data_IF_974655845844
#
_entry.id   IF_974655845844
#
_cell.length_a   1.000
_cell.length_b   1.000
_cell.length_c   1.000
_cell.angle_alpha   90.00
_cell.angle_beta   90.00
_cell.angle_gamma   90.00
#
_symmetry.space_group_name_H-M   'P 1'
#
loop_
_entity.id
_entity.type
_entity.pdbx_description
1 polymer ?
#
# COMPACT_ATOMS: atom_id res chain seq x y z
N UNK A 1 -3.82 -0.81 -0.52
CA UNK A 1 -4.11 -0.14 -1.84
C UNK A 1 -4.16 1.66 -0.92
N UNK A 2 -3.07 2.40 -1.04
CA UNK A 2 -3.29 3.78 -0.48
C UNK A 2 -1.90 4.71 -1.42
N UNK A 3 -1.64 5.70 -0.48
CA UNK A 3 -0.34 6.67 -0.96
C UNK A 3 1.03 6.11 -0.60
N UNK A 4 1.63 7.24 -0.35
CA UNK A 4 3.17 6.21 -0.44
C UNK A 4 4.10 5.78 0.81
N UNK A 5 3.11 6.50 2.01
CA UNK A 5 3.52 5.90 3.39
C UNK A 5 2.98 4.21 3.40
N UNK A 6 1.87 4.29 2.77
CA UNK A 6 0.97 2.70 2.29
C UNK A 6 2.29 2.16 1.58
N UNK A 7 2.92 2.94 0.30
CA UNK A 7 3.71 1.30 -0.09
C UNK A 7 5.22 1.20 0.91
N UNK A 8 5.66 2.52 1.46
CA UNK A 8 6.99 1.84 2.23
C UNK A 8 6.35 0.73 3.45
N UNK A 9 5.53 0.98 3.57
CA UNK A 9 4.25 -0.45 4.95
C UNK A 9 4.77 -1.49 3.90
N UNK A 10 4.24 -1.39 2.44
CA UNK A 10 4.34 -2.76 1.87
C UNK A 10 5.71 -3.13 2.01
N UNK A 11 6.53 -2.36 1.84
CA UNK A 11 8.19 -2.95 0.96
C UNK A 11 8.78 -3.73 2.46
N UNK A 12 8.21 -2.58 3.88
CA UNK A 12 8.86 -3.45 4.84
C UNK A 12 7.78 -4.82 4.96
N UNK A 13 6.65 -5.10 4.88
CA UNK A 13 6.12 -6.22 4.87
C UNK A 13 6.59 -7.07 4.01
N UNK A 14 6.79 -7.29 3.10
CA UNK A 14 7.45 -7.83 1.93
C UNK A 14 8.49 -8.65 2.37
N UNK A 15 9.22 -7.45 2.46
CA UNK A 15 10.94 -8.14 3.00
C UNK A 15 10.55 -8.73 4.34
N UNK A 16 9.84 -8.66 5.57
CA UNK A 16 9.77 -9.27 6.62
C UNK A 16 9.73 -10.77 6.12
N UNK A 17 8.35 -11.22 5.26
CA UNK A 17 8.17 -12.08 5.08
C UNK A 17 9.27 -12.98 3.95
N UNK A 18 9.45 -12.47 3.09
CA UNK A 18 10.33 -13.18 2.63
C UNK A 18 11.97 -13.64 3.34
N UNK A 19 12.44 -12.69 4.15
CA UNK A 19 13.22 -12.59 4.89
C UNK A 19 13.41 -13.42 6.59
N UNK A 20 12.73 -13.94 6.82
CA UNK A 20 12.17 -15.12 8.09
C UNK A 20 11.89 -14.24 8.61
N UNK A 21 10.96 -12.75 8.89
CA UNK A 21 11.32 -11.96 10.25
C UNK A 21 12.52 -11.05 10.27
N UNK A 22 12.83 -10.82 9.61
CA UNK A 22 14.11 -9.84 9.28
C UNK A 22 13.27 -8.48 9.43
N UNK A 23 13.83 -7.29 10.34
CA UNK A 23 13.42 -5.99 9.90
C UNK A 23 14.48 -5.27 9.17
N UNK A 24 13.95 -4.15 8.24
CA UNK A 24 15.04 -3.32 7.55
C UNK A 24 16.03 -2.42 8.37
N UNK A 25 17.16 -3.27 8.36
CA UNK A 25 17.71 -1.87 8.89
C UNK A 25 17.80 -0.11 8.93
N UNK A 26 17.91 0.72 9.21
CA UNK A 26 18.03 1.98 9.56
C UNK A 26 18.93 2.63 8.53
N UNK A 27 20.16 1.46 8.87
CA UNK A 27 21.75 2.01 8.29
C UNK A 27 21.64 1.33 7.05
N UNK A 28 20.86 0.60 5.92
CA UNK A 28 21.32 -0.27 4.77
C UNK A 28 20.90 0.94 3.78
N UNK A 29 22.30 0.73 2.74
CA UNK A 29 22.12 1.38 1.82
C UNK A 29 22.43 0.98 0.58
N UNK A 30 21.90 0.91 -0.68
CA UNK A 30 20.70 1.77 -1.07
C UNK A 30 19.53 0.97 0.04
N UNK A 31 18.47 1.85 0.47
CA UNK A 31 17.18 1.46 1.63
C UNK A 31 16.13 1.03 0.48
N UNK A 32 15.21 0.06 0.87
CA UNK A 32 14.20 -0.30 0.58
C UNK A 32 12.95 0.88 0.81
N UNK A 33 12.73 1.36 2.01
CA UNK A 33 12.06 2.58 2.50
C UNK A 33 12.28 4.19 2.41
N UNK A 34 13.38 4.15 1.50
CA UNK A 34 13.80 5.66 1.56
C UNK A 34 14.08 5.97 0.27
N UNK A 35 13.39 6.37 -0.95
CA UNK A 35 13.48 5.87 -2.05
C UNK A 35 14.96 6.83 -2.40
N UNK A 36 15.21 7.51 -1.98
CA UNK A 36 16.08 9.44 -1.59
C UNK A 36 17.37 8.75 -1.42
N UNK A 37 17.46 7.64 -1.13
CA UNK A 37 19.14 6.70 -1.28
C UNK A 37 19.33 6.18 -2.63
N UNK A 38 18.47 6.13 -3.78
CA UNK A 38 18.95 5.93 -5.23
C UNK A 38 19.05 6.86 -5.92
N UNK A 39 19.37 6.29 -6.91
CA UNK A 39 19.55 7.88 -8.22
C UNK A 39 18.32 8.64 -8.86
N UNK A 40 17.17 7.95 -9.03
CA UNK A 40 16.19 8.00 -9.41
C UNK A 40 15.03 6.73 -8.95
N UNK A 41 13.51 6.80 -9.73
CA UNK A 41 12.72 5.71 -9.11
C UNK A 41 12.99 4.84 -9.92
N UNK A 42 12.99 4.27 -11.08
CA UNK A 42 13.83 3.14 -11.86
C UNK A 42 15.17 2.31 -11.10
N UNK A 43 15.70 3.23 -10.85
CA UNK A 43 16.92 2.33 -9.65
C UNK A 43 15.93 1.93 -8.76
N UNK A 44 15.48 2.64 -7.75
CA UNK A 44 14.71 2.24 -6.22
C UNK A 44 13.03 1.37 -6.93
N UNK A 45 12.77 0.89 -8.15
CA UNK A 45 12.34 -0.32 -8.34
C UNK A 45 12.97 -1.38 -8.72
N UNK A 46 13.89 -0.81 -9.62
CA UNK A 46 15.14 -2.16 -10.15
C UNK A 46 15.26 -3.07 -8.64
N UNK A 47 15.94 -1.93 -7.44
CA UNK A 47 16.54 -2.88 -6.95
C UNK A 47 15.70 -3.16 -6.00
N UNK A 48 13.66 -2.82 -5.67
CA UNK A 48 13.24 -3.36 -4.53
C UNK A 48 12.43 -4.61 -4.75
N UNK A 49 12.43 -4.21 -6.36
CA UNK A 49 12.04 -5.95 -6.87
C UNK A 49 13.28 -7.07 -6.71
N UNK A 50 14.79 -6.23 -7.28
CA UNK A 50 15.31 -7.11 -6.94
C UNK A 50 15.95 -8.40 -5.50
N UNK A 51 15.53 -7.79 -4.35
CA UNK A 51 15.47 -7.86 -3.17
C UNK A 51 14.77 -8.68 -2.77
N UNK A 52 13.51 -8.98 -3.10
CA UNK A 52 12.34 -9.21 -3.06
C UNK A 52 12.18 -10.87 -3.94
N UNK A 53 13.36 -10.69 -4.76
CA UNK A 53 13.07 -11.72 -6.28
C UNK A 53 13.23 -13.31 -5.29
N UNK A 54 12.69 -14.40 -5.59
CA UNK A 54 11.64 -14.60 -7.06
C UNK A 54 10.02 -14.40 -6.59
N UNK A 55 9.92 -13.44 -5.10
CA UNK A 55 8.50 -13.28 -4.89
C UNK A 55 7.70 -12.60 -5.22
N UNK A 56 8.32 -11.10 -5.73
CA UNK A 56 7.95 -10.05 -6.14
C UNK A 56 7.99 -9.66 -7.50
N UNK A 57 6.71 -8.87 -8.13
CA UNK A 57 6.77 -8.56 -9.63
C UNK A 57 5.80 -6.89 -9.30
N UNK A 58 6.36 -6.20 -10.29
CA UNK A 58 6.10 -4.77 -10.23
C UNK A 58 5.36 -4.04 -11.31
N UNK A 59 4.54 -4.16 -11.46
CA UNK A 59 3.96 -2.80 -12.45
C UNK A 59 4.18 -1.16 -12.15
N UNK A 60 5.43 -1.19 -12.27
CA UNK A 60 6.09 0.14 -11.82
C UNK A 60 6.53 0.71 -13.25
N UNK A 61 5.87 2.62 -12.67
CA UNK A 61 6.41 3.17 -13.89
C UNK A 61 6.37 4.52 -13.64
N UNK A 62 7.18 4.98 -13.53
CA UNK A 62 7.52 7.04 -13.59
C UNK A 62 8.80 8.03 -14.17
N UNK A 63 8.27 8.88 -14.44
CA UNK A 63 8.82 9.95 -14.79
C UNK A 63 9.68 11.10 -14.26
N UNK A 64 10.78 10.49 -14.09
CA UNK A 64 11.78 11.61 -13.12
C UNK A 64 11.35 13.09 -13.55
N UNK A 65 11.48 13.87 -12.50
CA UNK A 65 11.58 15.03 -12.31
C UNK A 65 10.36 15.70 -12.38
N UNK A 66 9.04 15.10 -12.93
CA UNK A 66 7.52 15.98 -13.01
C UNK A 66 6.67 14.55 -12.51
N UNK A 67 5.77 15.13 -11.64
CA UNK A 67 5.06 14.27 -10.73
C UNK A 67 3.77 14.25 -11.58
N UNK A 68 3.17 13.44 -12.32
CA UNK A 68 1.98 13.58 -12.96
C UNK A 68 1.13 12.45 -12.31
N UNK A 69 0.56 12.41 -11.88
CA UNK A 69 -0.41 11.39 -11.13
C UNK A 69 -0.94 10.41 -12.50
N UNK A 70 -1.13 10.80 -13.34
CA UNK A 70 -1.99 10.55 -14.84
C UNK A 70 -1.15 9.65 -15.52
N UNK A 71 -0.25 9.36 -15.34
CA UNK A 71 1.72 8.98 -15.96
C UNK A 71 1.98 7.79 -14.46
N UNK A 72 2.08 7.79 -13.74
CA UNK A 72 2.76 6.74 -12.51
C UNK A 72 1.71 5.92 -11.90
N UNK A 73 2.32 4.49 -12.50
CA UNK A 73 1.76 3.52 -11.64
C UNK A 73 3.07 2.87 -11.08
N UNK A 74 2.25 2.39 -9.99
CA UNK A 74 3.25 1.04 -8.84
C UNK A 74 1.93 0.79 -8.28
N UNK A 75 2.18 -0.65 -8.85
CA UNK A 75 1.10 -2.19 -8.70
C UNK A 75 2.01 -3.10 -8.08
N UNK A 76 2.30 -3.64 -6.91
CA UNK A 76 3.54 -4.32 -6.35
C UNK A 76 2.74 -5.82 -6.36
N UNK A 77 3.10 -6.89 -6.33
CA UNK A 77 2.39 -8.16 -6.07
C UNK A 77 3.58 -9.34 -5.71
N UNK A 78 3.56 -9.46 -4.33
CA UNK A 78 4.07 -10.59 -3.57
C UNK A 78 3.28 -11.46 -3.24
N UNK A 79 4.16 -12.74 -3.89
CA UNK A 79 3.25 -13.95 -3.86
C UNK A 79 5.00 -15.30 -3.53
N UNK A 80 4.90 -15.51 -1.97
CA UNK A 80 5.40 -16.87 -1.96
C UNK A 80 4.29 -18.16 -1.44
N UNK A 81 4.22 -19.10 -2.29
CA UNK A 81 3.27 -19.98 -2.60
C UNK A 81 4.21 -20.96 -1.33
N UNK A 82 5.15 -21.24 -1.12
CA UNK A 82 5.66 -22.57 0.23
C UNK A 82 5.42 -21.82 1.27
N UNK A 83 5.76 -20.77 1.82
CA UNK A 83 4.87 -20.14 3.10
C UNK A 83 3.62 -19.50 3.02
N UNK A 84 2.85 -19.68 1.82
CA UNK A 84 1.53 -19.06 1.69
C UNK A 84 1.08 -17.92 2.18
N UNK A 85 1.96 -16.66 1.54
CA UNK A 85 1.96 -15.60 1.43
C UNK A 85 1.92 -14.54 1.03
N UNK A 86 1.01 -14.01 0.79
CA UNK A 86 0.31 -12.90 -0.34
C UNK A 86 0.32 -11.85 -0.20
N UNK A 87 0.80 -10.43 -0.52
CA UNK A 87 0.62 -9.16 0.01
C UNK A 87 0.51 -8.55 -1.54
N UNK A 88 -0.14 -7.95 -1.73
CA UNK A 88 -0.33 -6.80 -2.94
C UNK A 88 -0.07 -5.15 -2.19
N UNK A 89 0.25 -4.31 -3.27
CA UNK A 89 -0.09 -3.16 -3.03
C UNK A 89 -0.47 -2.77 -4.46
N UNK A 90 -1.37 -1.58 -4.00
CA UNK A 90 -2.14 -1.25 -5.43
C UNK A 90 -2.05 0.53 -4.94
N UNK A 91 -1.07 1.10 -6.43
CA UNK A 91 -1.22 2.95 -5.64
C UNK A 91 -2.55 3.08 -6.88
N UNK A 92 -3.11 3.96 -5.99
CA UNK A 92 -4.60 4.42 -6.31
C UNK A 92 -4.47 5.18 -7.59
N UNK A 93 -4.31 5.39 -8.57
CA UNK A 93 -4.16 5.99 -9.62
C UNK A 93 -4.74 5.39 -10.69
N UNK A 94 -4.42 6.18 -12.34
CA UNK A 94 -5.13 5.26 -13.04
C UNK A 94 -4.19 4.13 -13.60
N UNK A 95 -5.30 2.60 -14.15
CA UNK A 95 -4.71 0.98 -14.43
C UNK A 95 -4.01 1.55 -15.45
N UNK A 96 -2.81 1.20 -15.73
CA UNK A 96 -1.73 0.96 -17.03
C UNK A 96 -1.92 -0.63 -17.37
N UNK A 97 -1.85 -1.13 -18.76
CA UNK A 97 -1.93 -2.32 -19.26
C UNK A 97 -0.20 -2.34 -19.58
N UNK A 98 0.34 -3.89 -20.04
CA UNK A 98 -0.57 -5.34 -19.29
C UNK A 98 -0.59 -5.18 -17.59
N UNK A 99 -1.71 -5.47 -17.17
CA UNK A 99 -1.80 -5.98 -15.51
C UNK A 99 -1.57 -7.46 -15.78
N UNK A 100 -0.41 -7.50 -14.83
CA UNK A 100 0.39 -8.73 -15.18
C UNK A 100 0.96 -9.63 -13.98
N UNK A 101 -0.33 -9.26 -13.18
CA UNK A 101 -0.51 -10.04 -11.76
C UNK A 101 0.35 -11.43 -11.61
N UNK A 102 1.47 -10.98 -10.89
CA UNK A 102 2.64 -12.31 -10.54
C UNK A 102 3.12 -12.72 -11.40
N UNK A 103 3.03 -12.25 -12.44
CA UNK A 103 4.10 -12.84 -13.62
C UNK A 103 4.59 -12.27 -14.09
N UNK A 104 6.01 -12.90 -14.60
CA UNK A 104 7.39 -12.14 -14.82
C UNK A 104 7.44 -11.12 -15.57
N UNK A 105 7.59 -10.21 -15.63
CA UNK A 105 8.27 -8.52 -17.20
C UNK A 105 8.98 -7.78 -16.64
N UNK A 106 9.71 -7.32 -17.72
CA UNK A 106 10.63 -5.91 -17.49
C UNK A 106 9.84 -4.58 -17.24
N UNK A 107 10.27 -4.20 -16.10
CA UNK A 107 9.64 -3.05 -15.99
C UNK A 107 9.88 -2.05 -17.16
N UNK A 108 8.92 -1.56 -17.31
CA UNK A 108 8.39 -0.19 -18.57
C UNK A 108 9.62 1.18 -18.14
N UNK A 109 10.21 1.53 -18.77
CA UNK A 109 11.27 2.70 -18.80
C UNK A 109 11.41 3.39 -19.15
N UNK A 110 10.20 3.35 -20.60
CA UNK A 110 9.65 4.18 -21.33
C UNK A 110 7.93 4.59 -21.45
N UNK A 111 7.42 6.11 -21.07
CA UNK A 111 6.51 6.22 -21.63
C UNK A 111 5.61 6.11 -22.54
N UNK A 112 6.29 5.83 -23.80
CA UNK A 112 5.49 5.30 -25.18
C UNK A 112 4.87 4.07 -24.91
N UNK A 113 5.88 2.82 -23.57
CA UNK A 113 5.08 2.19 -23.84
C UNK A 113 4.23 1.52 -22.53
N UNK A 114 3.60 3.05 -21.94
CA UNK A 114 3.04 3.15 -21.10
C UNK A 114 1.50 3.25 -21.84
N UNK A 115 0.42 1.92 -21.72
CA UNK A 115 -0.85 2.32 -22.14
C UNK A 115 -1.42 2.27 -21.02
N UNK A 116 -2.79 3.40 -20.64
CA UNK A 116 -3.64 3.58 -19.46
C UNK A 116 -5.28 3.11 -20.00
N UNK A 117 -5.40 1.52 -19.11
CA UNK A 117 -6.59 1.26 -19.57
C UNK A 117 -8.32 2.06 -19.28
N UNK A 118 -7.79 2.67 -17.69
CA UNK A 118 -9.12 3.21 -17.44
C UNK A 118 -8.76 3.81 -15.95
N UNK A 119 -10.06 4.91 -15.99
CA UNK A 119 -10.46 5.68 -14.89
C UNK A 119 -11.39 4.89 -13.87
N UNK A 120 -11.03 4.00 -13.35
CA UNK A 120 -11.96 3.58 -12.38
C UNK A 120 -11.56 4.38 -10.82
N UNK A 121 -13.29 3.68 -10.55
CA UNK A 121 -13.38 4.57 -9.18
C UNK A 121 -12.73 3.41 -7.84
N UNK A 122 -12.94 3.80 -6.44
CA UNK A 122 -12.66 2.51 -5.70
C UNK A 122 -13.20 1.36 -5.58
N UNK A 123 -14.89 1.33 -5.43
CA UNK A 123 -15.33 0.08 -5.99
C UNK A 123 -15.43 -0.38 -7.34
N UNK A 124 -15.07 0.46 -8.26
CA UNK A 124 -14.67 -0.73 -9.19
C UNK A 124 -13.32 -1.01 -9.80
N UNK A 125 -12.63 -0.80 -9.26
CA UNK A 125 -10.82 -0.95 -8.81
C UNK A 125 -10.89 -2.36 -8.01
N UNK A 126 -12.00 -2.40 -6.79
CA UNK A 126 -12.07 -3.79 -5.77
C UNK A 126 -13.01 -4.96 -6.96
N UNK A 127 -13.67 -4.61 -7.26
CA UNK A 127 -14.47 -5.60 -8.16
C UNK A 127 -14.26 -5.75 -9.53
N UNK A 128 -13.16 -4.70 -10.50
CA UNK A 128 -12.71 -5.76 -11.70
C UNK A 128 -11.22 -6.06 -11.23
N UNK A 129 -10.71 -5.43 -10.58
CA UNK A 129 -8.99 -5.90 -10.03
C UNK A 129 -9.05 -7.03 -9.16
N UNK A 130 -9.06 -6.10 -7.20
CA UNK A 130 -9.50 -7.08 -6.57
C UNK A 130 -9.85 -8.27 -6.43
N UNK A 131 -10.96 -8.45 -6.54
CA UNK A 131 -11.68 -9.75 -6.77
C UNK A 131 -11.49 -10.83 -7.09
N UNK A 132 -11.15 -10.40 -8.22
CA UNK A 132 -10.37 -10.97 -9.60
C UNK A 132 -8.88 -11.92 -9.47
N UNK A 133 -8.32 -10.90 -8.16
CA UNK A 133 -6.95 -11.30 -8.21
C UNK A 133 -7.05 -13.12 -7.81
N UNK A 134 -5.84 -13.76 -8.27
CA UNK A 134 -5.51 -15.10 -7.96
C UNK A 134 -3.96 -14.88 -7.35
N UNK A 135 -3.56 -14.93 -5.98
CA UNK A 135 -4.40 -16.03 -5.48
C UNK A 135 -5.32 -14.40 -4.52
N UNK A 136 -7.10 -14.42 -4.69
CA UNK A 136 -7.79 -14.04 -4.00
C UNK A 136 -7.41 -12.96 -2.63
N UNK A 137 -7.19 -12.03 -2.45
CA UNK A 137 -6.74 -11.39 -0.69
C UNK A 137 -7.70 -11.70 0.68
N UNK A 138 -7.42 -11.57 1.43
CA UNK A 138 -8.45 -12.61 2.48
C UNK A 138 -9.03 -10.82 3.13
N UNK A 139 -7.84 -9.94 3.25
CA UNK A 139 -8.32 -8.43 3.85
C UNK A 139 -7.86 -7.19 2.90
N UNK A 140 -8.18 -6.51 2.70
CA UNK A 140 -8.33 -5.21 2.12
C UNK A 140 -7.67 -4.09 2.70
N UNK A 141 -6.48 -4.03 3.28
CA UNK A 141 -5.81 -2.44 3.69
C UNK A 141 -6.36 -1.25 2.43
N UNK A 142 -7.17 -0.33 2.75
CA UNK A 142 -7.34 1.38 2.19
C UNK A 142 -6.94 2.71 3.28
N UNK A 143 -6.37 3.61 2.81
CA UNK A 143 -5.93 4.48 2.92
C UNK A 143 -6.59 6.07 1.85
N UNK A 144 -7.30 7.06 2.39
CA UNK A 144 -7.57 7.94 1.84
C UNK A 144 -6.28 8.62 1.66
N UNK A 145 -5.73 8.65 2.32
CA UNK A 145 -3.86 9.60 2.24
C UNK A 145 -4.36 10.95 2.56
N UNK A 146 -3.29 11.48 1.79
CA UNK A 146 -3.39 13.37 2.31
C UNK A 146 -4.40 14.15 1.52
N UNK A 147 -4.80 13.52 0.40
CA UNK A 147 -5.32 13.97 -0.31
C UNK A 147 -6.57 14.74 -0.06
N UNK A 148 -7.06 15.73 0.51
CA UNK A 148 -8.35 16.57 0.60
C UNK A 148 -9.78 15.99 -0.25
N UNK A 149 -9.53 16.34 -1.82
CA UNK A 149 -10.22 16.28 -2.82
C UNK A 149 -10.22 14.23 -3.70
N UNK A 150 -10.26 13.86 -2.48
CA UNK A 150 -10.64 11.95 -3.02
C UNK A 150 -11.89 11.87 -3.00
N UNK A 151 -12.01 10.96 -3.42
CA UNK A 151 -13.40 10.19 -4.27
C UNK A 151 -14.30 9.76 -2.74
N UNK A 152 -13.52 8.94 -1.66
CA UNK A 152 -13.89 8.63 -0.28
C UNK A 152 -13.58 10.00 0.26
N UNK A 153 -14.01 11.03 -0.06
CA UNK A 153 -14.73 12.06 0.73
C UNK A 153 -16.18 11.71 1.20
N UNK A 154 -16.85 11.35 0.05
CA UNK A 154 -17.79 10.90 -0.33
C UNK A 154 -18.47 10.30 0.59
N UNK A 155 -19.37 9.67 1.31
CA UNK A 155 -19.95 8.89 1.94
C UNK A 155 -20.56 7.81 1.05
N UNK A 156 -21.42 7.81 -0.44
CA UNK A 156 -21.79 6.83 -0.92
C UNK A 156 -20.43 6.51 -1.59
N UNK A 157 -19.28 6.67 -2.10
CA UNK A 157 -18.32 6.16 -2.56
C UNK A 157 -17.76 5.41 -1.32
N UNK A 158 -18.00 5.49 -0.18
CA UNK A 158 -17.05 4.75 1.06
C UNK A 158 -17.77 3.73 1.44
N UNK A 159 -19.38 3.80 1.12
CA UNK A 159 -20.12 2.61 1.25
C UNK A 159 -20.30 1.71 0.23
N UNK A 160 -20.24 2.45 -1.03
CA UNK A 160 -19.99 1.24 -2.31
C UNK A 160 -19.11 0.16 -2.14
N UNK A 161 -17.42 0.87 -1.64
CA UNK A 161 -16.07 0.46 -1.89
C UNK A 161 -16.35 -0.59 -0.67
N UNK A 162 -17.04 -0.34 0.50
CA UNK A 162 -16.88 -1.36 1.20
C UNK A 162 -17.83 -2.52 1.31
N UNK A 163 -18.98 -2.42 0.66
CA UNK A 163 -19.95 -3.19 0.31
C UNK A 163 -18.92 -4.10 -0.79
N UNK A 164 -18.60 -3.12 -1.93
CA UNK A 164 -17.75 -4.23 -2.81
C UNK A 164 -16.83 -5.45 -2.05
N UNK A 165 -15.55 -4.88 -1.11
CA UNK A 165 -15.31 -5.37 -0.67
C UNK A 165 -15.54 -6.46 -0.01
N UNK A 166 -16.83 -6.93 0.60
CA UNK A 166 -18.05 -7.35 1.29
C UNK A 166 -18.32 -8.47 0.25
N UNK A 167 -18.65 -8.35 -0.36
CA UNK A 167 -19.45 -9.12 -1.76
C UNK A 167 -18.38 -9.45 -2.14
N UNK A 168 -17.19 -9.84 -2.27
CA UNK A 168 -15.61 -10.21 -2.57
C UNK A 168 -16.00 -11.21 -1.71
N UNK A 169 -15.90 -10.60 -0.06
CA UNK A 169 -15.44 -12.10 0.72
C UNK A 169 -14.28 -11.59 1.27
N UNK A 170 -13.45 -9.95 0.97
CA UNK A 170 -12.26 -9.04 1.80
C UNK A 170 -13.42 -8.75 2.82
N UNK A 171 -12.30 -8.86 4.02
CA UNK A 171 -11.90 -7.89 5.20
C UNK A 171 -11.88 -6.65 4.77
N UNK A 172 -12.59 -5.55 5.07
CA UNK A 172 -12.12 -4.14 5.13
C UNK A 172 -11.51 -4.06 5.82
N UNK A 173 -10.27 -3.18 5.53
CA UNK A 173 -9.62 -2.62 7.29
C UNK A 173 -8.97 -0.92 6.08
N UNK A 174 -9.75 0.11 6.89
CA UNK A 174 -9.63 1.01 7.04
C UNK A 174 -8.42 1.68 7.61
N UNK A 175 -7.25 2.25 7.18
CA UNK A 175 -6.02 2.80 8.05
C UNK A 175 -5.93 3.89 7.70
N UNK A 176 -6.14 4.70 9.26
CA UNK A 176 -6.11 6.40 9.18
C UNK A 176 -4.76 6.90 8.80
N UNK A 177 -4.99 7.75 7.89
CA UNK A 177 -3.56 9.09 7.70
C UNK A 177 -2.96 9.01 9.09
N UNK A 178 -1.83 9.37 8.30
CA UNK A 178 -0.41 9.46 8.87
C UNK A 178 -0.32 10.44 9.48
N UNK A 179 0.08 10.74 11.13
CA UNK A 179 0.26 12.67 11.20
C UNK A 179 1.95 13.05 10.84
N UNK A 180 1.28 14.30 10.02
CA UNK A 180 2.97 14.56 9.25
C UNK A 180 4.19 14.66 10.58
N UNK A 181 5.36 14.78 10.03
CA UNK A 181 6.44 15.76 11.08
C UNK A 181 6.00 16.49 11.84
N UNK A 182 5.43 17.88 11.28
CA UNK A 182 5.12 18.93 11.69
C UNK A 182 4.05 18.88 12.89
N UNK A 183 3.17 17.99 12.43
CA UNK A 183 1.28 18.14 13.12
C UNK A 183 0.93 19.14 12.83
N UNK A 184 0.64 19.28 11.03
CA UNK A 184 -0.03 20.33 10.60
C UNK A 184 -1.54 19.70 9.63
N UNK A 185 -0.66 18.37 9.53
CA UNK A 185 -1.87 17.84 8.47
C UNK A 185 -3.15 17.17 9.46
N UNK A 186 -3.96 17.75 9.65
CA UNK A 186 -5.48 17.76 10.51
C UNK A 186 -5.36 16.18 9.74
N UNK A 187 -5.98 15.55 11.22
CA UNK A 187 -6.67 14.09 10.62
C UNK A 187 -7.66 13.69 9.93
N UNK A 188 -7.76 12.80 8.56
CA UNK A 188 -8.68 12.61 8.05
C UNK A 188 -10.03 13.30 8.42
N UNK A 189 -11.21 14.20 8.02
CA UNK A 189 -11.97 14.57 8.49
C UNK A 189 -13.41 13.77 8.61
N UNK A 190 -13.10 12.78 7.61
CA UNK A 190 -13.83 10.98 7.97
C UNK A 190 -13.40 10.23 8.54
N UNK A 191 -12.39 10.32 9.11
CA UNK A 191 -11.79 8.99 9.94
C UNK A 191 -12.88 8.17 10.71
N UNK A 192 -12.99 9.27 11.28
CA UNK A 192 -14.18 8.26 12.57
C UNK A 192 -15.22 7.17 11.67
N UNK A 193 -16.02 8.26 10.37
CA UNK A 193 -17.24 7.77 9.89
C UNK A 193 -16.09 6.68 8.86
N UNK A 194 -14.81 6.65 8.47
CA UNK A 194 -14.02 5.69 7.55
C UNK A 194 -14.02 4.35 8.19
N UNK A 195 -14.05 4.45 9.38
CA UNK A 195 -13.37 3.34 10.63
C UNK A 195 -15.32 2.63 11.05
N UNK A 196 -16.33 3.47 10.82
CA UNK A 196 -17.23 3.23 11.71
C UNK A 196 -18.01 2.83 10.14
N UNK A 197 -17.67 2.56 8.68
CA UNK A 197 -18.06 1.26 7.57
C UNK A 197 -17.30 0.33 7.20
N UNK A 198 -15.83 0.79 7.84
CA UNK A 198 -15.10 -0.87 7.83
C UNK A 198 -15.04 -1.69 8.52
N UNK A 199 -15.10 -2.83 8.19
CA UNK A 199 -14.65 -4.12 9.32
C UNK A 199 -13.92 -4.00 10.17
N UNK A 200 -12.69 -3.43 9.80
CA UNK A 200 -12.00 -3.13 11.04
C UNK A 200 -11.17 -1.95 10.83
N UNK A 201 -10.34 -0.72 11.61
CA UNK A 201 -9.81 0.09 11.83
C UNK A 201 -8.79 0.06 12.11
N UNK A 202 -7.80 -0.10 11.83
CA UNK A 202 -5.81 0.36 12.03
C UNK A 202 -5.82 2.11 11.96
N UNK A 203 -5.94 2.28 13.73
CA UNK A 203 -6.23 3.41 14.35
C UNK A 203 -4.47 3.40 14.42
N UNK A 204 -3.73 4.58 13.20
CA UNK A 204 -2.31 5.18 13.41
C UNK A 204 -2.16 6.23 14.43
N UNK A 205 -2.89 6.69 14.92
CA UNK A 205 -2.67 8.05 15.45
C UNK A 205 -1.45 8.46 16.38
N UNK A 206 -1.17 7.32 17.05
CA UNK A 206 0.14 7.10 17.54
C UNK A 206 1.38 7.88 16.72
N UNK A 207 1.08 8.02 15.58
CA UNK A 207 2.14 8.52 14.29
C UNK A 207 2.56 10.16 14.80
N UNK A 208 1.70 10.50 15.68
CA UNK A 208 1.62 11.93 15.95
C UNK A 208 2.82 12.37 17.26
N UNK A 209 2.89 10.87 17.74
CA UNK A 209 4.01 11.25 18.62
C UNK A 209 5.50 10.46 18.24
N UNK A 210 5.54 10.48 17.03
CA UNK A 210 6.88 10.10 16.61
C UNK A 210 7.86 11.03 16.09
N UNK A 211 9.16 10.99 16.85
CA UNK A 211 10.25 11.66 17.30
C UNK A 211 10.22 11.64 16.06
N UNK A 212 11.00 13.56 15.71
CA UNK A 212 11.51 14.25 14.35
C UNK A 212 12.55 13.22 13.53
N UNK A 213 13.50 12.55 14.37
CA UNK A 213 14.49 11.62 14.11
C UNK A 213 14.42 10.48 13.04
N UNK A 214 13.18 10.11 13.44
CA UNK A 214 12.63 9.13 12.98
C UNK A 214 11.77 9.47 11.57
N UNK A 215 12.18 10.69 11.02
CA UNK A 215 11.54 11.04 9.89
C UNK A 215 12.74 11.31 8.68
N UNK A 216 12.95 10.52 7.94
CA UNK A 216 13.85 11.17 6.94
C UNK A 216 13.47 12.96 5.90
N UNK A 217 11.99 12.62 5.58
CA UNK A 217 11.92 14.11 5.59
C UNK A 217 10.53 14.67 6.33
N UNK A 218 9.69 15.44 5.54
CA UNK A 218 8.23 15.95 6.83
C UNK A 218 7.05 14.86 6.91
N UNK A 219 7.04 13.78 6.19
CA UNK A 219 6.26 12.73 6.01
C UNK A 219 6.60 11.42 6.11
N UNK A 220 7.57 11.50 5.70
CA UNK A 220 7.68 9.96 5.32
C UNK A 220 9.02 9.35 6.81
N UNK A 221 9.05 8.06 7.07
CA UNK A 221 9.55 7.67 8.33
C UNK A 221 10.49 6.49 7.64
N UNK A 222 11.70 6.64 8.78
CA UNK A 222 12.54 5.37 8.73
C UNK A 222 11.76 4.12 8.95
N UNK A 223 12.51 2.82 8.92
CA UNK A 223 12.08 1.44 8.37
C UNK A 223 11.68 1.11 9.65
N UNK A 224 12.22 1.87 11.28
CA UNK A 224 11.53 0.73 12.40
C UNK A 224 10.19 1.00 12.68
N UNK A 225 9.83 2.55 12.19
CA UNK A 225 8.25 2.94 12.53
C UNK A 225 7.07 1.98 11.26
N UNK A 226 7.28 1.69 10.26
CA UNK A 226 6.96 0.85 9.31
C UNK A 226 7.03 -0.66 9.80
N UNK A 227 7.78 -1.08 10.57
CA UNK A 227 7.93 -2.41 10.97
C UNK A 227 7.02 -2.39 12.20
N UNK A 228 6.72 -1.05 12.86
CA UNK A 228 5.70 -1.09 13.95
C UNK A 228 4.17 -0.94 13.44
N UNK A 229 3.95 -0.43 12.01
CA UNK A 229 2.68 -0.31 11.85
C UNK A 229 2.23 -1.85 11.43
N UNK A 230 3.29 -2.60 10.61
CA UNK A 230 2.85 -4.06 10.15
C UNK A 230 2.90 -5.19 11.56
N UNK A 231 3.72 -4.45 12.53
CA UNK A 231 3.24 -5.21 13.63
C UNK A 231 1.16 -5.10 14.25
N UNK A 232 1.25 -3.92 14.25
CA UNK A 232 0.08 -3.56 14.51
C UNK A 232 -1.07 -4.04 13.50
N UNK A 233 -1.16 -3.85 12.35
CA UNK A 233 -1.72 -4.58 11.22
C UNK A 233 -1.79 -6.11 11.63
N UNK A 234 -0.85 -6.78 11.64
CA UNK A 234 -0.79 -7.98 11.91
C UNK A 234 -1.67 -8.74 13.27
N UNK A 235 -1.50 -7.71 13.79
CA UNK A 235 -2.25 -8.29 15.83
C UNK A 235 -3.64 -7.67 15.45
N UNK A 236 -3.97 -6.76 14.57
CA UNK A 236 -5.42 -6.62 14.47
C UNK A 236 -6.14 -7.47 13.70
N UNK A 237 -5.50 -7.89 12.38
CA UNK A 237 -5.61 -9.34 11.36
C UNK A 237 -5.95 -10.53 12.58
N UNK A 238 -4.99 -10.95 13.24
CA UNK A 238 -5.13 -11.71 14.08
C UNK A 238 -6.18 -11.99 15.34
N UNK A 239 -6.24 -11.45 15.51
CA UNK A 239 -7.52 -11.25 16.72
C UNK A 239 -8.66 -11.29 16.04
N UNK A 240 -9.15 -10.35 14.90
CA UNK A 240 -10.31 -10.79 14.26
C UNK A 240 -10.14 -12.55 13.56
N UNK A 241 -9.21 -12.95 12.87
CA UNK A 241 -9.62 -14.26 13.01
C UNK A 241 -9.61 -15.41 13.97
N UNK A 242 -9.24 -15.18 15.57
CA UNK A 242 -9.30 -15.56 16.49
C UNK A 242 -11.37 -15.38 17.19
N UNK A 243 -11.29 -14.52 16.98
CA UNK A 243 -12.90 -13.38 16.75
C UNK A 243 -14.19 -14.45 16.38
N UNK A 244 -13.97 -14.60 15.29
CA UNK A 244 -14.52 -14.82 14.33
C UNK A 244 -14.52 -16.45 14.21
N UNK A 245 -13.19 -17.71 14.22
CA UNK A 245 -13.73 -18.85 14.52
C UNK A 245 -14.09 -19.28 15.37
N UNK A 246 -14.97 -18.32 16.58
CA UNK A 246 -15.39 -18.90 17.55
C UNK A 246 -17.29 -18.77 17.34
N UNK A 247 -17.79 -18.07 16.13
CA UNK A 247 -19.02 -17.80 16.02
C UNK A 247 -19.44 -18.65 15.17
#
# INVERSE_FOLDING_TARGET
>A
MGDSLTRYQYLDMAYFLSHNGTCISNNDRPNMVIEKTHADWNTFYNFTNSILEPFETCDCFRIEGRLNTATVTENRYFLDTERNNTVTYLQKFDIVAPIEIHNKHELITCENNVSFINHWSWAETVQNLVCNMIPKPSAFVWNSGLWEDSELAQIDAQLQMTSSLRDCGNVSVYKTTTITKDGRHIPDKNRERMCSVADLCLNVSWTGMVPSDLYWDNMHFVPPIYSMLNLQLLSLLAFYEEVNFFE
#
